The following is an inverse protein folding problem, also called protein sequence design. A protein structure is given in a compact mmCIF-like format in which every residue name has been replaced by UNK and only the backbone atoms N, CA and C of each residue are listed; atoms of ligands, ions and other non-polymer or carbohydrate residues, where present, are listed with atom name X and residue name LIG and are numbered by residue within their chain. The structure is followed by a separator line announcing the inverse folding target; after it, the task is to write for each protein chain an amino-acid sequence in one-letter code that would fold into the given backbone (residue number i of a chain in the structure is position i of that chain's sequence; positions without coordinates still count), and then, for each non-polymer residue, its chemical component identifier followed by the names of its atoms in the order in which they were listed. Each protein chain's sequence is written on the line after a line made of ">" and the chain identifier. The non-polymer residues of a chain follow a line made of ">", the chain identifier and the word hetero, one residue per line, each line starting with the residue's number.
data_IF_530568097500
#
_entry.id   IF_530568097500
#
_cell.length_a   1.000
_cell.length_b   1.000
_cell.length_c   1.000
_cell.angle_alpha   90.00
_cell.angle_beta   90.00
_cell.angle_gamma   90.00
#
_symmetry.space_group_name_H-M   'P 1'
#
loop_
_entity.id
_entity.type
_entity.pdbx_description
1 polymer ?
#
# COMPACT_ATOMS: atom_id res chain seq x y z
N UNK A 1 -23.29 3.90 -1.27
CA UNK A 1 -23.99 2.95 0.32
C UNK A 1 -22.80 3.90 1.45
N UNK A 2 -21.65 3.89 1.19
CA UNK A 2 -21.18 4.40 2.57
C UNK A 2 -20.99 5.57 2.79
N UNK A 3 -21.28 6.92 1.62
CA UNK A 3 -21.29 8.26 2.01
C UNK A 3 -22.40 8.96 2.15
N UNK A 4 -23.79 8.12 2.58
CA UNK A 4 -24.57 8.68 3.83
C UNK A 4 -24.57 8.23 5.20
N UNK A 5 -23.93 6.97 5.19
CA UNK A 5 -23.49 6.51 6.60
C UNK A 5 -22.55 7.70 6.97
N UNK A 6 -21.95 8.27 6.23
CA UNK A 6 -21.01 9.20 7.13
C UNK A 6 -21.94 10.83 7.81
N UNK A 7 -23.09 10.92 6.90
CA UNK A 7 -24.15 11.74 7.47
C UNK A 7 -24.86 11.24 8.44
N UNK A 8 -24.75 9.89 8.46
CA UNK A 8 -25.99 9.71 9.19
C UNK A 8 -25.30 9.58 10.67
N UNK A 9 -23.72 9.29 10.63
CA UNK A 9 -23.52 8.94 11.44
C UNK A 9 -22.94 10.21 12.58
N UNK A 10 -22.55 11.21 11.95
CA UNK A 10 -21.61 12.57 12.26
C UNK A 10 -22.91 13.45 13.18
N UNK A 11 -23.96 12.59 13.30
CA UNK A 11 -24.88 13.67 13.41
C UNK A 11 -25.41 15.50 12.85
N UNK A 12 -24.11 15.73 12.37
CA UNK A 12 -24.03 16.95 12.05
C UNK A 12 -23.86 16.83 10.75
N UNK A 13 -24.07 17.98 9.91
CA UNK A 13 -23.39 18.42 8.77
C UNK A 13 -21.80 18.98 8.53
N UNK A 14 -21.12 18.07 7.74
CA UNK A 14 -19.88 18.45 7.66
C UNK A 14 -19.43 19.52 6.87
N UNK A 15 -18.26 20.57 7.10
CA UNK A 15 -18.02 21.42 6.38
C UNK A 15 -17.52 21.80 4.72
N UNK A 16 -17.05 20.27 4.77
CA UNK A 16 -16.45 20.02 4.03
C UNK A 16 -15.93 18.65 3.65
N UNK A 17 -16.04 17.41 2.50
CA UNK A 17 -15.21 16.21 2.35
C UNK A 17 -14.27 16.70 1.42
N UNK A 18 -12.92 16.12 2.31
CA UNK A 18 -12.07 16.04 1.38
C UNK A 18 -10.83 14.73 1.12
N UNK A 19 -11.01 14.80 -0.35
CA UNK A 19 -10.62 13.78 -1.16
C UNK A 19 -9.48 14.37 -2.45
N UNK A 20 -8.42 14.32 -2.35
CA UNK A 20 -7.55 14.41 -2.96
C UNK A 20 -7.15 13.57 -4.51
N UNK A 21 -7.09 14.13 -5.28
CA UNK A 21 -6.49 13.72 -6.75
C UNK A 21 -4.74 13.47 -6.61
N UNK A 22 -4.07 12.18 -6.09
CA UNK A 22 -2.78 11.99 -6.05
C UNK A 22 -1.75 10.89 -7.16
N UNK A 23 -1.57 11.93 -7.90
CA UNK A 23 -1.10 10.68 -8.86
C UNK A 23 0.73 10.11 -8.59
N UNK A 24 0.97 10.98 -8.27
CA UNK A 24 2.77 9.88 -7.62
C UNK A 24 2.44 9.84 -6.42
N UNK A 25 2.88 8.84 -5.99
CA UNK A 25 3.36 8.21 -4.94
C UNK A 25 5.45 8.81 -4.42
N UNK A 26 5.82 8.05 -2.78
CA UNK A 26 7.16 7.84 -2.50
C UNK A 26 7.57 7.82 -3.64
N UNK A 27 8.81 8.56 -3.82
CA UNK A 27 10.14 7.42 -5.10
C UNK A 27 10.21 6.43 -4.51
N UNK A 28 10.14 5.29 -5.12
CA UNK A 28 11.08 3.79 -4.87
C UNK A 28 11.88 3.95 -5.71
N UNK A 29 12.61 4.46 -6.45
CA UNK A 29 13.74 4.76 -6.92
C UNK A 29 13.36 3.61 -8.34
N UNK A 30 12.42 3.52 -9.11
CA UNK A 30 11.94 3.74 -10.30
C UNK A 30 12.14 4.66 -11.20
N UNK A 31 11.56 4.37 -12.55
CA UNK A 31 11.36 5.14 -13.86
C UNK A 31 10.32 6.20 -13.57
N UNK A 32 9.81 6.12 -12.57
CA UNK A 32 8.60 6.73 -12.29
C UNK A 32 8.10 5.86 -11.37
N UNK A 33 7.05 7.28 -10.36
CA UNK A 33 6.06 6.91 -9.06
C UNK A 33 5.30 6.62 -9.35
N UNK A 34 4.19 6.23 -10.12
CA UNK A 34 3.07 6.74 -10.78
C UNK A 34 2.27 6.10 -9.70
N UNK A 35 1.20 6.65 -9.26
CA UNK A 35 -0.13 5.64 -8.91
C UNK A 35 -1.11 5.03 -9.29
N UNK A 36 -2.43 3.89 -9.34
CA UNK A 36 -3.01 3.49 -10.18
C UNK A 36 -3.70 4.94 -10.53
N UNK A 37 -4.04 4.83 -11.97
CA UNK A 37 -5.10 5.69 -12.64
C UNK A 37 -6.86 5.97 -12.14
N UNK A 38 -7.00 4.26 -11.87
CA UNK A 38 -8.52 4.14 -11.44
C UNK A 38 -8.29 4.60 -9.76
N UNK A 39 -7.06 5.04 -9.09
CA UNK A 39 -7.26 5.28 -8.28
C UNK A 39 -7.28 6.94 -7.83
N UNK A 40 -5.93 7.26 -8.92
CA UNK A 40 -6.26 9.02 -8.93
C UNK A 40 -7.52 9.49 -9.18
N UNK A 41 -7.88 8.68 -10.11
CA UNK A 41 -9.02 9.83 -10.80
C UNK A 41 -10.76 9.41 -9.89
N UNK A 42 -10.36 8.28 -8.77
CA UNK A 42 -11.93 8.36 -8.26
C UNK A 42 -12.37 9.72 -7.41
N UNK A 43 -11.96 10.42 -6.99
CA UNK A 43 -12.50 11.88 -6.54
C UNK A 43 -13.39 12.56 -7.53
N UNK A 44 -12.69 12.30 -9.20
CA UNK A 44 -13.65 13.21 -10.03
C UNK A 44 -14.86 12.43 -10.34
N UNK A 45 -14.55 10.62 -10.77
CA UNK A 45 -15.43 9.61 -10.66
C UNK A 45 -16.90 10.31 -9.86
N UNK A 46 -16.53 10.50 -8.40
CA UNK A 46 -17.27 10.26 -7.22
C UNK A 46 -17.99 11.89 -7.48
N UNK A 47 -17.39 12.96 -8.08
CA UNK A 47 -18.04 14.40 -8.59
C UNK A 47 -18.68 14.21 -9.54
N UNK A 48 -18.35 13.27 -10.68
CA UNK A 48 -19.45 13.34 -11.44
C UNK A 48 -20.63 12.59 -11.70
N UNK A 49 -20.52 11.60 -10.02
CA UNK A 49 -21.88 10.51 -10.52
C UNK A 49 -22.52 10.84 -9.09
N UNK A 50 -21.94 11.75 -8.26
CA UNK A 50 -22.74 11.87 -7.12
C UNK A 50 -23.00 13.41 -6.60
N UNK A 51 -22.75 14.21 -7.58
CA UNK A 51 -22.73 15.62 -7.51
C UNK A 51 -24.48 16.21 -7.30
N UNK A 52 -25.03 15.25 -7.03
CA UNK A 52 -26.76 15.74 -6.87
C UNK A 52 -26.47 15.99 -4.51
N UNK A 53 -25.75 14.45 -4.42
CA UNK A 53 -25.77 14.40 -2.83
C UNK A 53 -24.68 15.52 -2.53
N UNK A 54 -23.79 16.28 -2.60
CA UNK A 54 -23.21 17.28 -1.88
C UNK A 54 -24.06 18.41 -2.63
N UNK A 55 -24.91 18.28 -3.34
CA UNK A 55 -25.96 20.00 -3.60
C UNK A 55 -26.75 19.53 -2.29
N UNK A 56 -27.26 18.27 -2.61
CA UNK A 56 -28.83 18.59 -1.57
C UNK A 56 -28.14 18.81 0.00
N UNK A 57 -27.12 18.20 0.29
CA UNK A 57 -26.61 18.42 1.66
C UNK A 57 -25.68 19.87 1.68
N UNK A 58 -25.37 20.41 0.39
CA UNK A 58 -25.07 21.56 0.70
C UNK A 58 -23.09 21.62 1.27
N UNK A 59 -22.63 20.34 0.82
CA UNK A 59 -21.50 19.94 1.57
C UNK A 59 -20.44 20.08 0.60
N UNK A 60 -19.06 21.14 0.66
CA UNK A 60 -18.53 21.22 -0.01
C UNK A 60 -17.51 20.03 -0.70
N UNK A 61 -17.55 19.14 -1.68
CA UNK A 61 -16.41 18.47 -2.31
C UNK A 61 -15.10 18.80 -2.32
N UNK A 62 -14.03 18.62 -1.99
CA UNK A 62 -12.87 19.53 -1.92
C UNK A 62 -11.68 17.94 -2.61
N UNK A 63 -11.60 18.00 -4.08
CA UNK A 63 -10.85 17.22 -5.10
C UNK A 63 -10.04 17.73 -5.42
N UNK A 64 -8.91 18.27 -5.68
CA UNK A 64 -8.06 19.35 -5.69
C UNK A 64 -6.77 17.77 -6.22
N UNK A 65 -6.17 17.90 -7.03
CA UNK A 65 -4.91 17.10 -7.86
C UNK A 65 -3.65 17.65 -6.60
N UNK A 66 -3.02 17.38 -5.95
CA UNK A 66 -1.97 17.37 -5.32
C UNK A 66 -0.97 16.95 -5.44
N UNK A 67 0.06 17.71 -6.16
CA UNK A 67 1.26 16.94 -6.67
C UNK A 67 2.35 16.91 -5.13
N UNK A 68 2.22 16.09 -4.27
CA UNK A 68 2.69 15.53 -3.10
C UNK A 68 4.21 15.63 -3.37
N UNK A 69 4.93 15.10 -4.51
CA UNK A 69 6.49 15.46 -4.49
C UNK A 69 6.87 16.44 -4.83
N UNK A 70 6.27 17.83 -5.09
CA UNK A 70 6.42 19.18 -5.36
C UNK A 70 6.05 20.10 -4.07
N UNK A 71 6.81 20.39 -3.07
CA UNK A 71 6.41 20.77 -1.52
C UNK A 71 5.86 22.49 -1.71
N UNK A 72 6.75 23.39 -2.86
CA UNK A 72 6.48 24.19 -3.03
C UNK A 72 5.20 24.65 -4.18
N UNK A 73 4.79 23.77 -4.71
CA UNK A 73 4.00 23.45 -5.46
C UNK A 73 2.43 23.40 -4.81
N UNK A 74 2.62 21.97 -4.09
CA UNK A 74 1.42 21.46 -2.71
C UNK A 74 1.01 23.18 -2.37
N UNK A 75 2.49 23.50 -1.14
CA UNK A 75 2.11 24.55 -0.69
C UNK A 75 0.80 25.82 -1.25
N UNK A 76 1.22 26.19 -2.77
CA UNK A 76 0.48 27.11 -3.33
C UNK A 76 -0.56 26.57 -3.37
N UNK A 77 -1.41 25.50 -3.96
CA UNK A 77 -2.46 24.57 -4.08
C UNK A 77 -3.05 24.88 -3.05
N UNK A 78 -2.66 24.38 -1.57
CA UNK A 78 -3.44 24.21 -0.41
C UNK A 78 -3.61 25.72 0.22
N UNK A 79 -2.84 27.02 0.13
CA UNK A 79 -3.09 28.09 0.23
C UNK A 79 -4.21 28.42 -0.75
N UNK A 80 -4.27 28.17 -1.90
CA UNK A 80 -5.46 28.69 -2.41
C UNK A 80 -7.01 27.83 -2.03
N UNK A 81 -7.01 26.79 -1.80
CA UNK A 81 -7.87 25.80 -1.54
C UNK A 81 -8.51 26.47 -0.24
N UNK A 82 -7.17 26.60 1.10
CA UNK A 82 -8.15 26.72 2.41
C UNK A 82 -8.41 28.41 2.56
N UNK A 83 -8.11 29.46 1.40
CA UNK A 83 -7.83 30.94 1.43
C UNK A 83 -9.38 30.77 2.08
N UNK A 84 -10.43 30.65 1.70
CA UNK A 84 -12.20 30.44 1.90
C UNK A 84 -12.28 30.22 3.85
N UNK A 85 -11.63 29.50 4.05
CA UNK A 85 -11.57 28.73 6.10
C UNK A 85 -10.36 29.86 6.40
N UNK A 86 -10.12 30.84 6.12
CA UNK A 86 -8.74 32.12 6.73
C UNK A 86 -7.24 30.84 7.31
N UNK A 87 -7.45 29.76 6.63
CA UNK A 87 -6.04 29.43 7.29
C UNK A 87 -5.00 30.16 6.38
N UNK A 88 -3.48 30.39 7.16
CA UNK A 88 -2.57 31.61 6.74
C UNK A 88 -1.66 30.73 6.08
N UNK A 89 -1.07 31.08 5.56
CA UNK A 89 0.43 30.42 4.49
C UNK A 89 1.66 29.73 5.70
N UNK A 90 1.86 30.39 6.75
CA UNK A 90 2.31 29.46 8.07
C UNK A 90 1.47 28.78 8.76
N UNK A 91 0.39 28.59 8.70
CA UNK A 91 -0.47 27.12 9.03
C UNK A 91 -0.02 26.19 8.03
N UNK A 92 -0.04 26.50 7.21
CA UNK A 92 -0.30 25.39 5.97
C UNK A 92 1.29 24.92 5.94
N UNK A 93 2.74 25.69 6.08
CA UNK A 93 3.79 25.64 6.16
C UNK A 93 4.24 24.19 7.37
N UNK A 94 3.79 24.78 8.47
CA UNK A 94 3.87 24.11 9.88
C UNK A 94 3.27 22.95 9.38
N UNK A 95 1.53 22.58 9.12
CA UNK A 95 0.96 21.33 8.98
C UNK A 95 1.76 20.79 8.04
N UNK A 96 2.26 20.53 6.51
CA UNK A 96 3.30 19.81 5.80
C UNK A 96 4.62 19.55 6.68
N UNK A 97 5.67 20.21 7.61
CA UNK A 97 6.55 20.20 8.51
C UNK A 97 5.97 19.24 9.05
N UNK A 98 4.85 19.22 9.78
CA UNK A 98 4.53 17.96 10.48
C UNK A 98 3.83 16.66 9.85
N UNK A 99 3.29 16.71 8.67
CA UNK A 99 3.30 15.50 7.84
C UNK A 99 4.27 15.07 7.38
N UNK A 100 5.32 15.49 6.97
CA UNK A 100 6.67 15.18 7.02
C UNK A 100 7.54 14.42 7.62
N UNK A 101 7.64 15.12 8.78
CA UNK A 101 8.35 14.34 10.04
C UNK A 101 7.15 13.14 10.35
N UNK A 102 5.94 13.51 10.66
CA UNK A 102 5.04 11.86 10.53
C UNK A 102 5.75 10.79 9.80
N UNK A 103 5.63 11.26 8.43
CA UNK A 103 5.79 10.39 7.40
C UNK A 103 7.63 9.86 7.96
N UNK A 104 8.64 10.72 8.28
CA UNK A 104 9.80 9.92 8.17
C UNK A 104 10.01 9.04 9.82
N UNK A 105 9.24 9.31 10.34
CA UNK A 105 9.25 8.72 11.59
C UNK A 105 8.44 7.45 11.59
N UNK A 106 7.35 7.40 10.96
CA UNK A 106 6.41 6.40 10.72
C UNK A 106 7.79 5.30 9.90
N UNK A 107 8.34 5.62 8.96
CA UNK A 107 9.25 4.65 7.89
C UNK A 107 10.29 4.06 8.67
N UNK A 108 10.54 4.94 9.73
CA UNK A 108 11.69 4.62 11.07
C UNK A 108 11.42 3.51 11.77
N UNK A 109 9.89 3.87 12.33
CA UNK A 109 9.42 2.88 13.05
C UNK A 109 9.38 1.44 12.18
N UNK A 110 9.02 1.58 11.10
CA UNK A 110 8.15 0.19 10.10
C UNK A 110 10.09 -0.37 9.34
N UNK A 111 11.70 0.27 9.47
CA UNK A 111 12.37 -0.36 9.40
C UNK A 111 12.97 -0.63 10.62
N UNK A 112 12.63 -0.71 11.96
CA UNK A 112 13.18 -0.72 13.48
C UNK A 112 12.24 -1.91 13.29
N UNK A 113 11.39 -2.12 13.16
CA UNK A 113 10.43 -3.56 13.17
C UNK A 113 10.80 -4.50 12.36
N UNK A 114 10.72 -4.26 11.20
CA UNK A 114 11.36 -5.35 10.17
C UNK A 114 12.67 -5.82 10.77
N UNK A 115 13.73 -4.70 11.19
CA UNK A 115 14.95 -5.41 11.26
C UNK A 115 15.02 -6.26 12.73
N UNK A 116 13.67 -5.66 13.62
CA UNK A 116 13.90 -6.72 14.95
C UNK A 116 12.54 -8.08 14.77
N UNK A 117 11.86 -8.06 13.59
CA UNK A 117 11.70 -9.34 13.22
C UNK A 117 12.02 -10.48 12.71
N UNK A 118 13.15 -9.69 11.55
CA UNK A 118 14.05 -10.42 10.82
C UNK A 118 15.00 -11.34 11.96
N UNK A 119 15.57 -10.56 12.92
CA UNK A 119 16.59 -11.00 13.78
C UNK A 119 16.03 -12.03 14.88
N UNK A 120 14.39 -11.87 15.02
CA UNK A 120 13.85 -12.98 15.81
C UNK A 120 13.67 -14.38 14.86
N UNK A 121 13.28 -14.51 13.44
CA UNK A 121 13.57 -15.15 12.50
C UNK A 121 14.63 -16.27 12.68
N UNK A 122 15.68 -15.44 12.69
CA UNK A 122 17.22 -16.10 12.87
C UNK A 122 17.44 -16.95 13.81
N UNK A 123 17.31 -15.96 14.82
CA UNK A 123 17.32 -16.62 16.67
C UNK A 123 16.76 -18.11 16.77
N UNK A 124 14.95 -17.41 16.30
CA UNK A 124 14.09 -19.02 16.49
C UNK A 124 14.28 -19.60 15.40
N UNK A 125 15.00 -19.77 14.19
CA UNK A 125 15.24 -20.49 13.44
C UNK A 125 13.47 -20.70 12.41
N UNK A 126 12.53 -19.58 12.82
CA UNK A 126 10.98 -19.29 12.06
C UNK A 126 11.31 -19.47 10.76
N UNK A 127 9.91 -20.05 9.88
CA UNK A 127 10.04 -19.19 8.57
C UNK A 127 9.17 -17.73 8.83
N UNK A 128 9.89 -16.85 8.08
CA UNK A 128 9.12 -15.84 7.53
C UNK A 128 8.51 -15.38 6.13
N UNK A 129 7.17 -15.09 6.60
CA UNK A 129 6.07 -14.94 5.12
C UNK A 129 5.93 -13.14 4.68
N UNK A 130 6.95 -13.14 3.90
CA UNK A 130 6.91 -11.29 3.36
C UNK A 130 5.09 -11.22 2.66
N UNK A 131 3.97 -10.40 3.29
CA UNK A 131 2.66 -10.07 3.16
C UNK A 131 2.69 -9.54 2.17
N UNK A 132 2.94 -9.09 0.72
CA UNK A 132 2.86 -8.66 -0.37
C UNK A 132 1.27 -8.29 -0.78
N UNK A 133 1.53 -7.09 -1.50
CA UNK A 133 -0.33 -6.78 -2.08
C UNK A 133 0.01 -5.09 -2.56
N UNK A 134 -1.51 -3.95 -2.42
CA UNK A 134 -1.29 -3.27 -2.32
C UNK A 134 -1.58 -2.65 -1.12
N UNK A 135 -1.34 -1.21 -0.82
CA UNK A 135 -1.42 -0.70 1.20
C UNK A 135 -2.80 -0.71 1.27
N UNK A 136 -3.98 -1.32 0.27
CA UNK A 136 -5.32 -1.71 1.11
C UNK A 136 -5.59 -2.68 1.93
N UNK A 137 -4.53 -3.84 1.13
CA UNK A 137 -4.29 -5.26 2.18
C UNK A 137 -4.18 -5.43 3.17
N UNK A 138 -2.97 -4.12 3.78
CA UNK A 138 -3.22 -4.21 5.27
C UNK A 138 -4.16 -3.87 6.45
N UNK A 139 -5.00 -3.75 5.71
CA UNK A 139 -6.47 -3.51 6.57
C UNK A 139 -6.89 -4.97 7.01
N UNK A 140 -7.01 -5.24 8.32
CA UNK A 140 -7.64 -6.55 8.60
C UNK A 140 -8.89 -6.96 7.92
N UNK A 141 -9.59 -5.64 8.01
CA UNK A 141 -11.17 -5.95 7.02
C UNK A 141 -11.12 -6.57 5.78
N UNK A 142 -9.92 -6.14 5.06
CA UNK A 142 -9.69 -6.57 3.72
C UNK A 142 -8.78 -7.88 3.83
N UNK A 143 -7.68 -8.23 4.57
CA UNK A 143 -7.39 -9.29 4.53
C UNK A 143 -7.44 -10.14 5.02
N UNK A 144 -8.93 -10.09 5.91
CA UNK A 144 -9.85 -11.56 6.18
C UNK A 144 -8.84 -12.15 7.77
N UNK A 145 -7.86 -11.33 7.99
CA UNK A 145 -7.17 -11.82 9.11
C UNK A 145 -5.54 -12.92 8.96
N UNK A 146 -5.67 -13.05 7.58
CA UNK A 146 -4.43 -13.55 6.81
C UNK A 146 -3.16 -13.74 7.75
N UNK A 147 -2.48 -12.43 8.44
CA UNK A 147 -1.43 -12.56 9.38
C UNK A 147 -1.82 -13.32 10.32
N UNK A 148 -2.97 -13.17 11.02
CA UNK A 148 -3.04 -13.74 12.35
C UNK A 148 -3.37 -14.98 12.34
N UNK A 149 -3.92 -15.56 10.74
CA UNK A 149 -3.48 -16.82 10.62
C UNK A 149 -1.94 -17.65 10.29
N UNK A 150 -1.14 -16.66 9.79
CA UNK A 150 0.37 -17.22 9.53
C UNK A 150 1.02 -17.18 10.69
N UNK A 151 0.59 -16.50 11.95
CA UNK A 151 0.87 -16.38 12.64
C UNK A 151 0.94 -17.69 13.90
N UNK A 152 -0.76 -18.15 13.43
CA UNK A 152 -1.18 -18.62 14.23
C UNK A 152 -0.54 -20.19 14.17
N UNK A 153 0.22 -20.32 12.85
CA UNK A 153 1.14 -21.36 11.82
C UNK A 153 2.68 -21.78 12.20
N UNK A 154 2.75 -20.45 13.47
CA UNK A 154 4.11 -20.52 13.62
C UNK A 154 5.22 -20.16 12.99
N UNK A 155 4.23 -19.16 11.78
CA UNK A 155 5.48 -18.31 11.04
C UNK A 155 5.41 -16.94 11.35
N UNK A 156 6.17 -16.29 10.68
CA UNK A 156 6.42 -14.76 10.86
C UNK A 156 6.06 -13.68 10.17
N UNK A 157 5.16 -12.85 10.53
CA UNK A 157 5.03 -11.65 9.15
C UNK A 157 5.66 -10.70 9.25
N UNK A 158 5.55 -10.79 7.65
CA UNK A 158 6.23 -9.20 7.83
C UNK A 158 6.15 -8.37 6.50
N UNK A 159 6.05 -7.11 6.20
CA UNK A 159 5.18 -6.44 5.12
C UNK A 159 6.30 -6.03 3.99
N UNK A 160 5.72 -6.20 2.72
CA UNK A 160 6.61 -5.92 2.02
C UNK A 160 7.52 -4.70 1.57
N UNK A 161 6.29 -3.37 2.31
CA UNK A 161 7.19 -1.99 2.60
C UNK A 161 8.13 -2.20 3.85
N UNK A 162 8.36 -2.66 4.63
CA UNK A 162 9.09 -2.58 5.72
C UNK A 162 10.99 -3.74 4.81
N UNK A 163 9.86 -4.98 3.83
CA UNK A 163 11.10 -5.73 3.42
C UNK A 163 11.90 -4.82 1.94
N UNK A 164 11.26 -4.12 1.54
CA UNK A 164 11.90 -3.18 -0.16
C UNK A 164 12.64 -2.09 1.29
N UNK A 165 12.65 -1.73 2.46
CA UNK A 165 13.23 -0.80 3.02
C UNK A 165 14.67 -1.16 3.29
N UNK A 166 15.08 -2.47 3.38
CA UNK A 166 16.11 -3.09 3.84
C UNK A 166 16.80 -3.65 2.49
N UNK A 167 16.31 -3.65 1.31
CA UNK A 167 17.47 -3.96 -0.03
C UNK A 167 17.89 -2.42 0.00
N UNK A 168 18.99 -2.57 -0.80
CA UNK A 168 19.89 -1.82 -1.87
C UNK A 168 19.20 -0.97 -2.67
N UNK A 169 19.25 0.36 -3.40
CA UNK A 169 18.14 0.70 -4.27
C UNK A 169 18.56 -0.11 -5.73
N UNK A 170 19.04 -1.18 -5.88
CA UNK A 170 19.24 -1.70 -6.85
C UNK A 170 18.12 -2.48 -7.47
N UNK A 171 17.60 -2.81 -8.59
CA UNK A 171 16.22 -3.21 -8.90
C UNK A 171 17.10 -4.73 -9.18
N UNK A 172 16.58 -5.72 -9.29
CA UNK A 172 16.30 -7.06 -10.50
C UNK A 172 16.21 -6.28 -11.64
N UNK A 173 16.84 -7.34 -12.90
CA UNK A 173 16.74 -7.24 -14.25
C UNK A 173 14.70 -7.00 -14.51
N UNK A 174 14.28 -6.20 -14.89
CA UNK A 174 12.56 -6.10 -15.34
C UNK A 174 12.56 -6.12 -16.86
N UNK A 175 11.44 -7.51 -17.51
CA UNK A 175 11.08 -7.06 -19.03
C UNK A 175 10.52 -5.76 -19.12
N UNK A 176 9.79 -5.20 -17.85
CA UNK A 176 8.74 -4.25 -18.00
C UNK A 176 9.62 -2.42 -17.51
N UNK A 177 9.09 -1.65 -18.02
CA UNK A 177 9.33 -0.07 -17.47
C UNK A 177 8.75 -0.20 -16.24
N UNK A 178 9.66 0.35 -15.00
CA UNK A 178 9.26 0.24 -13.85
C UNK A 178 8.74 1.57 -13.00
N UNK A 179 6.85 1.93 -13.58
CA UNK A 179 7.13 2.95 -13.47
C UNK A 179 5.83 3.53 -11.92
N UNK A 180 5.95 2.74 -11.73
CA UNK A 180 4.64 2.68 -10.51
C UNK A 180 5.14 2.58 -9.35
N UNK A 181 5.05 3.06 -8.19
CA UNK A 181 5.14 2.94 -6.79
C UNK A 181 5.01 1.89 -6.12
N UNK A 182 3.99 1.03 -6.43
CA UNK A 182 3.77 0.10 -5.29
C UNK A 182 4.85 -1.40 -5.97
N UNK A 183 4.73 -1.18 -7.66
CA UNK A 183 4.87 -2.09 -8.29
C UNK A 183 6.82 -2.55 -7.95
N UNK A 184 7.16 -1.09 -7.28
CA UNK A 184 8.69 -1.09 -7.29
C UNK A 184 9.49 -1.86 -6.43
N UNK A 185 7.99 -1.31 -5.38
CA UNK A 185 8.41 -1.56 -3.85
C UNK A 185 8.19 -3.94 -4.15
N UNK A 186 7.15 -4.19 -4.50
CA UNK A 186 6.99 -5.40 -5.27
C UNK A 186 8.35 -6.41 -5.71
N UNK A 187 8.94 -5.18 -6.57
CA UNK A 187 9.89 -6.19 -7.25
C UNK A 187 11.12 -6.34 -5.94
N UNK A 188 11.21 -5.20 -5.24
CA UNK A 188 12.39 -4.99 -4.71
C UNK A 188 12.09 -6.16 -3.24
N UNK A 189 10.93 -6.30 -2.87
CA UNK A 189 10.88 -7.69 -1.90
C UNK A 189 10.93 -8.90 -2.49
N UNK A 190 10.40 -8.93 -3.25
CA UNK A 190 10.60 -10.27 -4.10
C UNK A 190 12.18 -10.76 -4.28
N UNK A 191 12.87 -9.82 -5.14
CA UNK A 191 14.36 -9.79 -4.97
C UNK A 191 14.85 -10.10 -4.05
N UNK A 192 14.67 -9.37 -2.78
CA UNK A 192 14.84 -9.50 -0.88
C UNK A 192 15.06 -11.02 -0.59
N UNK A 193 13.71 -11.57 -0.63
CA UNK A 193 13.12 -12.92 -0.59
C UNK A 193 14.11 -13.91 -1.07
N UNK A 194 14.33 -13.35 -2.46
CA UNK A 194 15.14 -14.62 -3.31
C UNK A 194 16.50 -14.77 -2.73
N UNK A 195 16.87 -13.76 -1.97
CA UNK A 195 18.19 -13.80 -1.33
C UNK A 195 17.86 -14.68 -0.02
N UNK A 196 16.92 -14.75 0.99
CA UNK A 196 16.80 -15.02 2.01
C UNK A 196 16.09 -16.77 2.57
N UNK A 197 16.91 -17.40 2.89
CA UNK A 197 16.20 -18.84 2.83
C UNK A 197 15.08 -18.90 3.76
N UNK A 198 15.16 -18.31 4.61
CA UNK A 198 14.10 -18.28 5.77
C UNK A 198 12.86 -17.85 5.54
N UNK A 199 12.67 -16.53 4.41
CA UNK A 199 11.53 -15.58 3.73
C UNK A 199 10.93 -16.51 3.29
N UNK A 200 9.87 -16.43 2.64
CA UNK A 200 8.94 -16.83 1.55
C UNK A 200 8.02 -15.66 0.75
N UNK A 201 7.40 -15.23 -0.01
CA UNK A 201 6.60 -14.14 -0.39
C UNK A 201 5.78 -15.03 -1.15
N UNK A 202 4.29 -13.95 -0.38
CA UNK A 202 2.96 -14.33 -0.72
C UNK A 202 2.60 -12.60 -1.10
N UNK A 203 1.65 -12.49 -2.18
CA UNK A 203 1.21 -11.73 -2.47
C UNK A 203 -0.62 -12.06 -2.28
N UNK A 204 -0.80 -10.92 -1.88
CA UNK A 204 -2.34 -10.87 -1.19
C UNK A 204 -2.80 -9.76 -3.20
N UNK A 205 -3.76 -10.61 -3.61
CA UNK A 205 -4.58 -9.69 -4.99
C UNK A 205 -5.78 -9.82 -4.79
N UNK A 206 -6.76 -8.99 -5.15
CA UNK A 206 -7.98 -8.80 -5.15
C UNK A 206 -8.50 -8.21 -6.58
N UNK A 207 -7.93 -7.73 -7.82
CA UNK A 207 -8.55 -7.19 -8.59
C UNK A 207 -7.44 -7.86 -9.89
N UNK A 208 -8.22 -8.81 -10.76
CA UNK A 208 -7.51 -8.84 -12.02
C UNK A 208 -7.53 -7.82 -13.31
N UNK A 209 -6.63 -7.08 -13.08
CA UNK A 209 -6.48 -6.02 -13.58
C UNK A 209 -5.58 -6.10 -14.59
N UNK A 210 -5.27 -5.46 -15.43
CA UNK A 210 -4.12 -5.60 -16.17
C UNK A 210 -2.63 -4.82 -15.88
N UNK A 211 -2.64 -4.31 -14.86
CA UNK A 211 -1.54 -3.85 -13.94
C UNK A 211 -0.89 -4.90 -12.62
N UNK A 212 -2.19 -5.57 -12.28
CA UNK A 212 -1.85 -7.30 -11.75
C UNK A 212 -1.23 -7.45 -12.36
N UNK A 213 -1.52 -8.16 -13.23
CA UNK A 213 -1.45 -8.80 -14.39
C UNK A 213 0.17 -9.05 -14.45
N UNK A 214 0.60 -7.76 -14.98
CA UNK A 214 1.96 -7.60 -15.61
C UNK A 214 2.83 -7.66 -14.22
N UNK A 215 2.41 -7.23 -12.82
CA UNK A 215 3.22 -6.86 -11.62
C UNK A 215 3.42 -8.52 -10.91
N UNK A 216 2.49 -9.43 -11.04
CA UNK A 216 2.40 -11.01 -10.62
C UNK A 216 3.52 -11.57 -11.74
N UNK A 217 2.82 -11.59 -13.14
CA UNK A 217 4.29 -12.32 -13.87
C UNK A 217 5.86 -11.63 -13.76
N UNK A 218 5.74 -10.45 -13.34
CA UNK A 218 7.44 -9.80 -13.32
C UNK A 218 7.81 -10.62 -11.51
N UNK A 219 6.98 -10.24 -10.74
CA UNK A 219 7.69 -11.28 -9.69
C UNK A 219 7.42 -12.96 -9.53
N UNK A 220 6.69 -13.27 -10.61
CA UNK A 220 6.80 -14.81 -10.88
C UNK A 220 8.43 -14.95 -11.26
N UNK A 221 8.82 -14.10 -12.44
CA UNK A 221 9.72 -14.63 -12.84
C UNK A 221 11.18 -14.45 -11.98
N UNK A 222 11.21 -13.36 -11.31
CA UNK A 222 12.21 -12.43 -10.21
C UNK A 222 11.84 -14.20 -9.22
N UNK A 223 11.00 -14.58 -8.73
CA UNK A 223 11.14 -15.60 -7.61
C UNK A 223 11.79 -17.36 -8.80
N UNK A 224 11.31 -17.31 -9.78
CA UNK A 224 11.94 -18.48 -10.67
C UNK A 224 13.13 -18.37 -10.88
N UNK A 225 13.75 -17.21 -11.33
CA UNK A 225 15.35 -16.77 -11.73
C UNK A 225 16.28 -17.63 -10.53
N UNK A 226 15.37 -17.71 -9.08
CA UNK A 226 16.43 -18.57 -8.42
C UNK A 226 15.64 -19.69 -7.44
N UNK A 227 14.74 -20.28 -8.07
CA UNK A 227 14.15 -21.35 -7.95
C UNK A 227 13.40 -21.20 -6.65
N UNK A 228 12.90 -20.24 -5.75
CA UNK A 228 12.09 -20.04 -5.42
C UNK A 228 10.18 -19.53 -5.32
N UNK A 229 9.78 -20.77 -4.63
CA UNK A 229 8.30 -20.45 -4.59
C UNK A 229 7.71 -18.99 -4.52
N UNK A 230 6.64 -19.10 -5.66
CA UNK A 230 5.74 -17.75 -5.52
C UNK A 230 4.24 -17.92 -5.12
N UNK A 231 3.77 -17.70 -4.26
CA UNK A 231 2.44 -17.90 -4.06
C UNK A 231 1.66 -16.66 -4.38
N UNK A 232 0.78 -16.43 -5.01
CA UNK A 232 -0.10 -15.67 -4.95
C UNK A 232 -1.89 -15.88 -4.43
N UNK A 233 -2.44 -15.34 -3.85
CA UNK A 233 -3.46 -15.71 -3.09
C UNK A 233 -4.94 -14.67 -4.03
N UNK A 234 -5.68 -14.80 -4.36
CA UNK A 234 -6.73 -14.23 -4.40
C UNK A 234 -8.00 -13.67 -3.23
N UNK A 235 -7.85 -12.05 -2.82
CA UNK A 235 -8.96 -11.98 -2.22
C UNK A 235 -10.13 -11.65 -2.39
N UNK A 236 -10.89 -12.38 -1.94
CA UNK A 236 -12.38 -12.11 -2.88
C UNK A 236 -13.62 -11.53 -1.47
N UNK A 237 -14.78 -11.08 -1.74
CA UNK A 237 -15.39 -10.96 -0.68
C UNK A 237 -16.09 -12.27 -0.05
N UNK A 238 -16.31 -13.58 -0.78
CA UNK A 238 -16.07 -14.70 0.18
C UNK A 238 -15.14 -15.86 -0.15
N UNK A 239 -13.78 -15.41 1.08
CA UNK A 239 -12.44 -15.77 1.22
C UNK A 239 -13.16 -17.48 1.60
N UNK A 240 -12.81 -18.33 1.26
CA UNK A 240 -12.84 -19.96 1.91
C UNK A 240 -11.19 -19.85 2.45
N UNK A 241 -11.12 -19.46 3.50
CA UNK A 241 -10.17 -19.94 4.57
C UNK A 241 -9.24 -20.97 4.42
N UNK A 242 -10.26 -21.96 4.13
CA UNK A 242 -9.53 -23.55 4.60
C UNK A 242 -8.53 -23.88 3.14
N UNK A 243 -9.44 -22.84 1.55
CA UNK A 243 -7.76 -22.86 0.70
C UNK A 243 -6.86 -21.97 1.42
N UNK A 244 -6.78 -21.55 2.08
CA UNK A 244 -5.72 -20.18 2.34
C UNK A 244 -4.76 -21.06 3.29
N UNK A 245 -5.19 -22.16 4.26
CA UNK A 245 -4.98 -22.95 5.31
C UNK A 245 -4.00 -23.67 4.36
N UNK A 246 -4.34 -24.56 3.63
CA UNK A 246 -3.47 -25.30 2.75
C UNK A 246 -1.89 -25.06 2.37
N UNK A 247 -1.83 -23.69 1.33
CA UNK A 247 -1.05 -23.07 1.02
C UNK A 247 0.41 -22.83 2.08
N UNK A 248 0.35 -22.09 2.51
CA UNK A 248 1.40 -22.01 3.97
C UNK A 248 1.74 -23.16 4.35
N UNK A 249 0.78 -23.75 4.47
CA UNK A 249 1.33 -25.55 5.27
C UNK A 249 2.22 -26.23 4.22
N UNK A 250 2.06 -25.70 3.12
CA UNK A 250 3.15 -26.27 1.81
C UNK A 250 4.48 -26.30 2.16
N UNK A 251 4.54 -24.99 2.85
CA UNK A 251 5.66 -24.78 2.93
C UNK A 251 6.51 -25.17 3.95
N UNK A 252 5.70 -25.07 5.19
CA UNK A 252 6.61 -26.18 6.00
C UNK A 252 7.14 -27.60 5.75
N UNK A 253 6.21 -28.57 5.16
CA UNK A 253 6.24 -30.11 4.56
C UNK A 253 7.48 -29.42 3.53
N UNK A 254 7.89 -28.41 2.65
CA UNK A 254 8.96 -28.94 1.44
C UNK A 254 10.24 -28.48 2.28
N UNK A 255 10.32 -28.15 3.58
CA UNK A 255 12.10 -27.83 4.21
C UNK A 255 11.69 -28.71 5.38
N UNK A 256 10.64 -30.30 5.81
CA UNK A 256 11.29 -31.35 6.48
C UNK A 256 11.48 -32.29 5.84
#
# INVERSE_FOLDING_TARGET
>A
MYKRQIYDRAGRKPDFIWYPCVDKGPDEGGANSFHCPMVTSQPETIQANMDEIFTKYGTRFLHPFLPLHHPAKLHKILKRIFRPFKISGSEIDAAQRKAEAAREEYKMQLYLETQRILQEIEEKKLIGIVLAGRPYHADPAINHSIPDLINQLGMAVLSEDGIAMMQDSKFPPLRVLNQWTWHSRLYRSADYVTRHADLELVELNSFGCGLDAVVTDQVQEIMSKRNRLYTSLKIDQSLNLGAIRIRPISYTHLRA
#
